data_IF_946443030484
#
_entry.id   IF_946443030484
#
_cell.length_a   1.000
_cell.length_b   1.000
_cell.length_c   1.000
_cell.angle_alpha   90.00
_cell.angle_beta   90.00
_cell.angle_gamma   90.00
#
_symmetry.space_group_name_H-M   'P 1'
#
loop_
_entity.id
_entity.type
_entity.pdbx_description
1 polymer ?
#
# COMPACT_ATOMS: atom_id res chain seq x y z
N UNK A 1 -7.17 -35.25 -4.63
CA UNK A 1 -5.72 -35.99 -4.45
C UNK A 1 -4.93 -35.12 -3.11
N UNK A 2 -3.98 -35.48 -2.77
CA UNK A 2 -3.36 -35.04 -1.75
C UNK A 2 -2.34 -34.56 -2.18
N UNK A 3 -1.40 -33.71 -1.43
CA UNK A 3 -0.55 -32.69 -1.64
C UNK A 3 0.52 -32.74 -2.52
N UNK A 4 1.44 -34.36 -1.92
CA UNK A 4 2.46 -34.93 -2.83
C UNK A 4 2.37 -35.46 -3.87
N UNK A 5 0.85 -36.08 -4.02
CA UNK A 5 0.10 -36.48 -4.91
C UNK A 5 -0.03 -35.53 -6.19
N UNK A 6 -0.33 -34.18 -5.86
CA UNK A 6 -0.38 -33.11 -6.70
C UNK A 6 0.16 -32.18 -7.06
N UNK A 7 1.70 -32.59 -6.36
CA UNK A 7 3.13 -31.73 -6.90
C UNK A 7 3.86 -32.89 -7.59
N UNK A 8 3.64 -33.92 -7.47
CA UNK A 8 4.10 -35.19 -8.93
C UNK A 8 3.36 -34.88 -10.44
N UNK A 9 1.83 -34.81 -9.75
CA UNK A 9 1.32 -34.60 -11.27
C UNK A 9 1.17 -33.55 -12.07
N UNK A 10 1.42 -32.39 -11.05
CA UNK A 10 1.56 -31.30 -11.81
C UNK A 10 3.57 -30.99 -12.47
N UNK A 11 3.87 -31.35 -11.84
CA UNK A 11 5.49 -31.57 -12.63
C UNK A 11 5.65 -32.27 -13.43
N UNK A 12 4.71 -33.55 -13.49
CA UNK A 12 4.93 -34.34 -15.06
C UNK A 12 3.98 -33.59 -15.91
N UNK A 13 3.13 -33.14 -15.81
CA UNK A 13 1.90 -31.91 -16.73
C UNK A 13 3.32 -30.80 -17.13
N UNK A 14 4.08 -30.50 -16.41
CA UNK A 14 5.30 -29.12 -16.88
C UNK A 14 6.16 -29.80 -17.68
N UNK A 15 6.36 -30.72 -17.12
CA UNK A 15 7.37 -31.66 -17.96
C UNK A 15 7.58 -32.25 -19.32
N UNK A 16 5.80 -32.84 -19.51
CA UNK A 16 5.06 -32.84 -20.70
C UNK A 16 4.68 -31.41 -21.67
N UNK A 17 4.84 -30.39 -21.29
CA UNK A 17 4.43 -29.24 -21.83
C UNK A 17 5.85 -28.88 -22.52
N UNK A 18 6.08 -28.16 -23.98
CA UNK A 18 6.87 -27.93 -24.54
C UNK A 18 8.04 -26.74 -23.62
N UNK A 19 8.96 -26.57 -24.18
CA UNK A 19 10.05 -25.78 -23.20
C UNK A 19 9.57 -24.14 -23.83
N UNK A 20 9.01 -24.09 -25.18
CA UNK A 20 8.67 -22.36 -25.42
C UNK A 20 7.53 -21.81 -24.88
N UNK A 21 6.37 -23.00 -24.63
CA UNK A 21 5.24 -23.03 -24.54
C UNK A 21 5.38 -22.58 -22.72
N UNK A 22 5.69 -23.47 -22.04
CA UNK A 22 6.22 -23.64 -20.17
C UNK A 22 5.94 -22.17 -20.00
N UNK A 23 6.57 -20.91 -20.29
CA UNK A 23 6.71 -19.64 -19.91
C UNK A 23 4.96 -18.95 -19.68
N UNK A 24 4.52 -19.37 -20.75
CA UNK A 24 3.05 -19.08 -20.88
C UNK A 24 2.17 -19.24 -20.36
N UNK A 25 2.26 -20.52 -20.51
CA UNK A 25 0.92 -22.00 -19.78
C UNK A 25 1.51 -21.32 -17.76
N UNK A 26 2.46 -20.81 -17.55
CA UNK A 26 3.30 -20.86 -16.18
C UNK A 26 2.64 -19.47 -15.68
N UNK A 27 2.58 -18.11 -16.90
CA UNK A 27 1.82 -17.28 -16.70
C UNK A 27 0.15 -17.31 -16.78
N UNK A 28 -0.32 -18.12 -17.32
CA UNK A 28 -1.80 -18.17 -17.34
C UNK A 28 -2.36 -18.65 -15.87
N UNK A 29 -1.66 -19.62 -15.72
CA UNK A 29 -1.99 -20.57 -14.27
C UNK A 29 -1.92 -19.80 -13.17
N UNK A 30 -0.69 -18.88 -13.11
CA UNK A 30 -0.39 -17.89 -11.90
C UNK A 30 -1.82 -16.86 -12.11
N UNK A 31 -2.31 -16.27 -13.33
CA UNK A 31 -3.21 -15.57 -13.50
C UNK A 31 -4.79 -15.99 -13.12
N UNK A 32 -5.06 -17.32 -13.39
CA UNK A 32 -5.89 -17.51 -13.71
C UNK A 32 -6.47 -18.34 -12.21
N UNK A 33 -5.90 -18.70 -11.27
CA UNK A 33 -6.31 -19.38 -10.02
C UNK A 33 -4.85 -18.78 -9.06
N UNK A 34 -4.08 -18.13 -9.14
CA UNK A 34 -3.23 -17.25 -8.11
C UNK A 34 -3.35 -16.09 -7.43
N UNK A 35 -4.07 -15.34 -8.84
CA UNK A 35 -4.61 -13.85 -8.77
C UNK A 35 -5.49 -13.68 -8.13
N UNK A 36 -6.57 -14.68 -7.35
CA UNK A 36 -7.65 -14.74 -6.77
C UNK A 36 -7.89 -15.06 -5.75
N UNK A 37 -7.47 -15.79 -4.51
CA UNK A 37 -7.30 -16.47 -3.73
C UNK A 37 -7.05 -16.05 -2.15
N UNK A 38 -8.09 -15.26 -1.65
CA UNK A 38 -7.87 -14.57 -0.96
C UNK A 38 -6.76 -13.37 -0.48
N UNK A 39 -7.01 -12.19 0.12
CA UNK A 39 -5.56 -11.23 0.23
C UNK A 39 -4.44 -12.44 0.82
N UNK A 40 -3.62 -12.08 -0.18
CA UNK A 40 -2.57 -12.51 1.23
C UNK A 40 -2.38 -12.20 2.36
N UNK A 41 -1.37 -13.31 3.08
CA UNK A 41 -1.13 -13.14 4.12
C UNK A 41 -0.45 -11.58 4.45
N UNK A 42 0.31 -11.42 3.37
CA UNK A 42 1.19 -9.62 3.42
C UNK A 42 0.07 -8.69 3.73
N UNK A 43 -1.17 -8.99 2.15
CA UNK A 43 -1.87 -8.23 2.10
C UNK A 43 -3.14 -7.80 3.93
N UNK A 44 -2.85 -8.61 4.97
CA UNK A 44 -3.87 -8.87 5.81
C UNK A 44 -3.13 -8.05 6.76
N UNK A 45 -1.65 -8.44 6.66
CA UNK A 45 -0.49 -7.83 7.42
C UNK A 45 -0.72 -6.49 7.24
N UNK A 46 -0.36 -6.38 6.25
CA UNK A 46 -0.29 -4.21 5.79
C UNK A 46 -1.46 -3.96 6.30
N UNK A 47 -2.44 -4.38 6.27
CA UNK A 47 -3.83 -3.38 6.58
C UNK A 47 -4.00 -3.53 8.22
N UNK A 48 -3.44 -4.24 8.84
CA UNK A 48 -3.72 -4.48 10.28
C UNK A 48 -2.48 -3.43 11.04
N UNK A 49 -1.51 -2.61 9.45
CA UNK A 49 -0.88 -1.98 10.09
C UNK A 49 -1.08 -0.25 9.42
N UNK A 50 -1.87 -0.30 8.75
CA UNK A 50 -2.44 0.55 7.83
C UNK A 50 -3.34 0.95 9.39
N UNK A 51 -4.41 0.06 9.59
CA UNK A 51 -5.33 0.64 10.58
C UNK A 51 -4.88 1.29 11.85
N UNK A 52 -3.50 0.39 12.69
CA UNK A 52 -3.38 1.15 13.02
C UNK A 52 -2.22 2.36 13.65
N UNK A 53 -1.77 2.71 11.88
CA UNK A 53 -1.04 3.89 11.76
C UNK A 53 -2.40 5.15 11.64
N UNK A 54 -3.92 5.02 11.54
CA UNK A 54 -5.27 5.72 11.53
C UNK A 54 -5.18 6.20 12.90
N UNK A 55 -4.94 5.41 13.54
CA UNK A 55 -4.82 5.82 15.18
C UNK A 55 -4.00 7.17 15.97
N UNK A 56 -2.95 7.21 15.23
CA UNK A 56 -1.76 7.97 15.10
C UNK A 56 -1.24 9.09 14.53
N UNK A 57 -2.11 9.21 13.46
CA UNK A 57 -2.36 10.04 12.85
C UNK A 57 -3.22 11.28 12.39
N UNK A 58 -3.25 12.34 12.26
CA UNK A 58 -4.26 13.31 11.90
C UNK A 58 -5.13 12.44 10.50
N UNK A 59 -6.20 12.66 10.50
CA UNK A 59 -7.36 12.10 9.32
C UNK A 59 -6.80 12.49 7.77
N UNK A 60 -5.76 13.75 7.78
CA UNK A 60 -5.42 13.85 6.10
C UNK A 60 -3.97 13.11 6.23
N UNK A 61 -3.15 12.35 7.29
CA UNK A 61 -2.15 11.59 7.05
C UNK A 61 -0.79 12.63 7.03
N UNK A 62 -1.48 14.01 7.58
CA UNK A 62 -0.24 14.79 7.32
C UNK A 62 0.10 15.04 8.87
N UNK A 63 1.42 15.03 9.34
CA UNK A 63 1.78 15.70 10.89
C UNK A 63 1.79 17.36 10.51
N UNK A 64 1.43 17.94 11.80
CA UNK A 64 1.82 19.57 11.98
C UNK A 64 3.11 19.59 11.71
N UNK A 65 3.88 18.45 11.99
CA UNK A 65 5.66 19.09 11.81
C UNK A 65 6.04 19.04 10.35
N UNK A 66 5.33 18.51 9.50
CA UNK A 66 5.63 18.53 7.85
C UNK A 66 5.16 19.68 7.34
N UNK A 67 6.38 20.18 6.65
CA UNK A 67 6.30 21.30 5.62
C UNK A 67 5.58 20.76 3.72
N UNK A 68 4.59 21.12 4.06
CA UNK A 68 3.68 20.68 2.96
C UNK A 68 3.27 21.97 2.41
N UNK A 69 3.96 22.18 1.41
CA UNK A 69 3.54 23.18 0.31
C UNK A 69 2.25 22.84 -1.03
N UNK A 70 1.25 22.71 -0.13
CA UNK A 70 -0.02 23.13 -1.05
C UNK A 70 -0.34 23.77 -2.13
N UNK A 71 0.27 25.35 -2.25
CA UNK A 71 0.46 26.23 -2.92
C UNK A 71 0.84 25.74 -4.37
N UNK A 72 1.45 24.77 -4.71
CA UNK A 72 1.87 24.52 -6.63
C UNK A 72 0.94 23.23 -6.92
N UNK A 73 0.34 22.81 -6.00
CA UNK A 73 -1.43 21.45 -6.38
C UNK A 73 -2.36 22.46 -6.84
N UNK A 74 -2.44 23.77 -6.24
CA UNK A 74 -3.93 24.62 -6.65
C UNK A 74 -3.45 25.45 -7.48
N UNK A 75 -3.49 25.09 -8.64
CA UNK A 75 -3.58 25.77 -10.15
C UNK A 75 -4.72 26.55 -10.04
N UNK A 76 -4.55 27.74 -9.79
CA UNK A 76 -5.44 28.95 -9.49
C UNK A 76 -6.96 29.00 -9.40
N UNK A 77 -7.57 27.90 -9.00
CA UNK A 77 -8.93 27.79 -8.97
C UNK A 77 -9.22 27.25 -7.13
N UNK A 78 -10.07 27.80 -6.86
CA UNK A 78 -10.73 27.59 -5.53
C UNK A 78 -11.64 25.71 -5.44
N UNK A 79 -10.54 25.16 -6.31
CA UNK A 79 -10.90 23.48 -5.92
C UNK A 79 -10.78 22.60 -4.34
N UNK A 80 -12.13 22.34 -3.67
CA UNK A 80 -11.78 21.91 -2.68
C UNK A 80 -11.18 20.44 -2.64
N UNK A 81 -9.71 20.31 -2.25
CA UNK A 81 -9.05 19.10 -2.89
C UNK A 81 -9.15 18.64 -0.95
N UNK A 82 -8.88 17.43 -1.15
CA UNK A 82 -9.18 16.56 0.67
C UNK A 82 -7.73 15.76 0.05
N UNK A 83 -7.08 15.69 0.75
CA UNK A 83 -6.03 15.05 0.95
C UNK A 83 -6.17 13.36 2.09
N UNK A 84 -6.01 11.90 0.98
CA UNK A 84 -6.12 11.21 1.92
C UNK A 84 -4.61 10.04 1.88
N UNK A 85 -4.64 9.60 2.25
CA UNK A 85 -3.05 8.59 1.90
C UNK A 85 -3.84 6.89 1.78
N UNK A 86 -3.95 6.19 0.41
CA UNK A 86 -4.12 5.21 -0.04
C UNK A 86 -3.84 4.39 0.60
N UNK A 87 -2.56 3.82 1.20
CA UNK A 87 -1.72 3.32 2.39
C UNK A 87 -3.38 2.91 3.18
N UNK A 88 -3.66 3.94 3.89
CA UNK A 88 -4.39 3.73 4.77
C UNK A 88 -5.47 3.37 4.79
N UNK A 89 -6.49 4.66 3.08
CA UNK A 89 -7.44 4.41 3.41
C UNK A 89 -8.23 3.81 1.66
N UNK A 90 -8.92 2.89 2.07
CA UNK A 90 -9.40 2.40 0.35
C UNK A 90 -10.65 2.94 0.35
N UNK A 91 -10.95 2.92 -1.02
CA UNK A 91 -12.06 3.99 -1.60
C UNK A 91 -13.33 3.14 -0.95
N UNK A 92 -13.44 2.23 -0.67
CA UNK A 92 -14.75 1.60 0.02
C UNK A 92 -14.56 2.19 1.15
N UNK A 93 -13.72 2.74 1.97
CA UNK A 93 -13.29 3.04 3.43
C UNK A 93 -13.77 4.79 3.57
N UNK A 94 -13.68 5.05 1.97
CA UNK A 94 -13.85 6.85 1.91
C UNK A 94 -15.14 6.91 1.77
N UNK A 95 -16.05 6.03 1.49
CA UNK A 95 -17.28 5.97 1.65
C UNK A 95 -18.06 5.20 2.73
N UNK A 96 -17.61 4.76 3.86
CA UNK A 96 -17.81 4.58 4.92
C UNK A 96 -17.75 5.91 5.83
N UNK A 97 -16.32 6.92 5.75
CA UNK A 97 -16.12 7.79 6.63
C UNK A 97 -17.37 9.13 6.35
N UNK A 98 -17.74 8.72 5.25
CA UNK A 98 -18.99 10.10 4.21
C UNK A 98 -20.22 9.55 4.99
N UNK A 99 -20.59 7.82 5.37
CA UNK A 99 -21.98 7.98 6.01
C UNK A 99 -21.85 8.18 7.42
N UNK A 100 -20.62 8.29 7.99
CA UNK A 100 -20.52 8.28 9.46
C UNK A 100 -19.86 9.90 9.44
N UNK A 101 -20.69 10.77 8.48
CA UNK A 101 -20.39 12.13 8.77
C UNK A 101 -18.80 12.69 8.87
N UNK A 102 -17.76 11.46 9.22
CA UNK A 102 -16.63 12.16 9.55
C UNK A 102 -15.86 12.34 8.49
N UNK A 103 -16.21 12.79 7.38
CA UNK A 103 -16.03 13.00 5.50
C UNK A 103 -17.01 13.70 4.77
N UNK A 104 -16.94 14.29 3.87
CA UNK A 104 -17.47 15.00 3.07
C UNK A 104 -17.35 14.77 1.87
N UNK A 105 -18.37 14.05 1.00
CA UNK A 105 -17.83 14.39 -0.73
C UNK A 105 -18.02 15.68 -1.44
N UNK A 106 -18.61 16.52 -0.74
CA UNK A 106 -18.64 17.47 -1.29
C UNK A 106 -18.64 18.93 -0.32
N UNK A 107 -18.64 20.09 -1.02
CA UNK A 107 -18.25 21.50 0.17
C UNK A 107 -19.39 22.56 -0.58
N UNK A 108 -19.90 23.21 0.57
CA UNK A 108 -20.52 24.12 0.03
C UNK A 108 -20.16 25.73 -0.99
N UNK A 109 -20.45 25.66 -1.80
CA UNK A 109 -20.00 26.87 -2.05
C UNK A 109 -19.91 28.22 -1.80
N UNK A 110 -20.96 28.46 -0.36
CA UNK A 110 -21.24 29.22 0.60
C UNK A 110 -21.92 28.69 1.79
N UNK A 111 -21.03 29.13 2.62
CA UNK A 111 -21.03 28.46 3.92
C UNK A 111 -22.39 28.22 4.49
N UNK A 112 -23.23 27.11 4.64
CA UNK A 112 -24.19 27.00 5.17
C UNK A 112 -25.39 26.69 4.05
N UNK A 113 -24.84 26.81 2.69
CA UNK A 113 -25.82 26.97 1.25
C UNK A 113 -26.60 25.53 1.40
N UNK A 114 -26.87 25.17 0.72
CA UNK A 114 -27.47 23.42 -0.05
C UNK A 114 -26.85 23.86 -1.26
N UNK A 115 -26.39 25.03 -2.22
CA UNK A 115 -25.68 24.77 -3.07
C UNK A 115 -24.05 24.42 -3.00
N UNK A 116 -23.89 23.21 -3.18
CA UNK A 116 -22.65 22.26 -3.06
C UNK A 116 -21.93 21.96 -4.22
N UNK A 117 -20.66 21.71 -4.46
CA UNK A 117 -19.70 21.37 -5.43
C UNK A 117 -18.99 20.10 -4.78
N UNK A 118 -18.68 18.81 -5.28
CA UNK A 118 -17.67 17.46 -5.18
C UNK A 118 -16.19 18.62 -4.97
N UNK A 119 -15.55 17.92 -3.64
CA UNK A 119 -14.37 17.09 -3.35
C UNK A 119 -14.11 16.97 -4.40
N UNK A 120 -12.63 16.91 -4.66
CA UNK A 120 -11.43 16.05 -5.23
C UNK A 120 -10.53 15.50 -4.34
N UNK A 121 -10.87 14.36 -4.07
CA UNK A 121 -9.72 13.51 -3.61
C UNK A 121 -8.19 13.09 -4.11
N UNK A 122 -7.53 13.66 -3.29
CA UNK A 122 -5.98 13.49 -4.10
C UNK A 122 -5.31 12.29 -3.33
N UNK A 123 -4.81 11.38 -3.55
CA UNK A 123 -3.67 10.47 -2.49
C UNK A 123 -2.21 10.58 -3.43
N UNK A 124 -1.80 10.54 -2.11
CA UNK A 124 0.21 10.77 -2.56
C UNK A 124 0.77 9.85 -2.02
N UNK A 125 -0.35 8.37 -2.09
CA UNK A 125 0.75 7.19 -1.53
C UNK A 125 0.64 6.20 -2.48
N UNK A 126 1.12 5.01 -2.14
CA UNK A 126 0.89 3.99 -2.53
C UNK A 126 -0.29 2.87 -1.56
N UNK A 127 -1.42 2.47 -2.18
CA UNK A 127 -1.89 1.32 -1.67
C UNK A 127 -1.44 0.02 -1.57
N UNK A 128 -2.15 -0.17 -0.60
CA UNK A 128 -1.61 -2.09 -0.26
C UNK A 128 -1.66 -2.78 -1.56
N UNK A 129 -2.45 -2.55 -2.26
CA UNK A 129 -2.37 -3.28 -3.63
C UNK A 129 -1.48 -3.12 -4.50
N UNK A 130 -1.32 -1.67 -4.57
CA UNK A 130 0.02 -1.38 -5.68
C UNK A 130 1.59 -1.42 -5.18
N UNK A 131 1.23 -1.54 -3.63
CA UNK A 131 2.73 -1.92 -2.91
C UNK A 131 2.92 -3.71 -3.45
N UNK A 132 2.04 -4.43 -3.33
CA UNK A 132 2.00 -5.65 -3.73
C UNK A 132 1.89 -5.82 -4.98
N UNK A 133 1.60 -5.04 -5.50
CA UNK A 133 1.99 -5.26 -6.91
C UNK A 133 2.84 -5.03 -7.36
N UNK A 134 3.92 -4.16 -6.77
CA UNK A 134 4.74 -3.70 -7.05
C UNK A 134 6.00 -4.42 -6.68
N UNK A 135 5.80 -5.60 -5.57
CA UNK A 135 7.39 -6.36 -5.16
C UNK A 135 6.72 -7.59 -5.69
N UNK A 136 5.12 -8.00 -6.48
CA UNK A 136 5.32 -9.40 -6.72
C UNK A 136 5.58 -9.57 -8.20
N UNK A 137 5.28 -8.32 -8.78
CA UNK A 137 4.77 -8.55 -10.19
C UNK A 137 6.37 -7.51 -11.37
N UNK A 138 6.72 -6.45 -10.24
CA UNK A 138 7.07 -5.12 -11.34
C UNK A 138 8.76 -5.44 -10.81
N UNK A 139 9.03 -5.66 -9.61
CA UNK A 139 10.21 -5.83 -9.04
C UNK A 139 10.83 -7.12 -9.56
N UNK A 140 12.29 -7.35 -9.78
CA UNK A 140 13.01 -8.53 -9.85
C UNK A 140 13.64 -9.01 -8.57
N UNK A 141 13.57 -10.72 -8.61
CA UNK A 141 14.02 -11.37 -6.89
C UNK A 141 15.31 -10.23 -6.56
N UNK A 142 14.76 -10.29 -4.70
CA UNK A 142 15.57 -9.26 -3.96
C UNK A 142 16.53 -9.78 -3.41
N UNK A 143 16.16 -11.21 -3.68
CA UNK A 143 16.95 -12.16 -2.54
C UNK A 143 18.32 -11.61 -2.26
N UNK A 144 18.82 -11.39 -1.03
CA UNK A 144 20.46 -10.63 -0.64
C UNK A 144 20.74 -9.58 -0.83
N UNK A 145 19.35 -8.79 -1.43
CA UNK A 145 20.31 -7.10 -1.95
C UNK A 145 19.17 -6.28 -1.11
N UNK A 146 19.76 -5.37 -0.95
CA UNK A 146 19.50 -4.25 -0.13
C UNK A 146 18.51 -2.80 -0.48
N UNK A 147 17.06 -3.08 0.13
CA UNK A 147 16.41 -2.14 -0.71
C UNK A 147 16.59 -0.47 0.44
N UNK A 148 16.54 0.91 -0.44
CA UNK A 148 16.69 1.81 -0.08
C UNK A 148 15.09 2.05 -0.53
N UNK A 149 14.06 2.87 0.54
CA UNK A 149 13.27 3.72 0.31
C UNK A 149 14.23 5.42 0.92
N UNK A 150 13.56 6.31 -0.44
CA UNK A 150 13.85 7.68 0.38
C UNK A 150 12.63 8.42 0.13
N UNK A 151 12.50 9.21 1.30
CA UNK A 151 11.26 9.80 1.48
C UNK A 151 10.13 8.59 2.32
N UNK A 152 10.58 7.83 2.93
CA UNK A 152 9.63 6.90 3.82
C UNK A 152 8.05 6.88 3.95
N UNK A 153 8.24 8.12 4.56
CA UNK A 153 6.98 8.92 5.10
C UNK A 153 6.09 7.89 6.49
N UNK A 154 5.04 7.74 5.93
CA UNK A 154 4.20 6.31 6.91
C UNK A 154 5.08 5.27 7.16
N UNK A 155 6.10 4.43 6.53
CA UNK A 155 6.43 3.43 5.98
C UNK A 155 6.01 2.81 5.28
N UNK A 156 5.10 3.03 4.68
CA UNK A 156 4.33 2.16 3.76
C UNK A 156 5.05 1.14 2.76
N UNK A 157 5.89 1.75 1.89
CA UNK A 157 6.45 0.91 1.05
C UNK A 157 8.38 0.26 2.11
N UNK A 158 8.22 0.32 3.60
CA UNK A 158 8.97 -0.72 4.33
C UNK A 158 8.54 -1.59 4.48
N UNK A 159 6.94 -1.45 5.24
CA UNK A 159 6.35 -2.57 5.68
C UNK A 159 6.03 -3.76 4.48
N UNK A 160 5.77 -3.20 3.38
CA UNK A 160 5.09 -3.72 1.98
C UNK A 160 6.77 -4.57 1.55
N UNK A 161 8.24 -4.04 1.71
CA UNK A 161 9.04 -4.67 1.57
C UNK A 161 9.45 -5.99 2.11
N UNK A 162 9.04 -5.72 3.38
CA UNK A 162 8.99 -6.63 4.55
C UNK A 162 7.89 -7.96 4.35
N UNK A 163 7.05 -8.00 4.23
CA UNK A 163 6.21 -8.96 3.67
C UNK A 163 6.16 -9.54 2.65
N UNK A 164 6.29 -8.61 1.30
CA UNK A 164 5.93 -8.99 0.12
C UNK A 164 7.42 -9.12 -0.64
N UNK A 165 8.81 -9.32 0.07
CA UNK A 165 10.11 -9.37 -0.43
C UNK A 165 10.86 -10.44 0.32
N UNK A 166 11.85 -10.93 -0.51
CA UNK A 166 13.07 -11.37 -0.07
C UNK A 166 14.05 -10.76 0.32
N UNK A 167 14.29 -8.80 0.32
CA UNK A 167 15.29 -8.40 0.59
C UNK A 167 15.98 -8.62 1.59
N UNK A 168 17.37 -8.42 2.11
CA UNK A 168 18.05 -9.13 3.45
C UNK A 168 18.09 -7.64 4.15
N UNK A 169 17.83 -6.36 3.58
CA UNK A 169 17.95 -5.41 4.41
C UNK A 169 16.87 -4.24 3.41
N UNK A 170 16.19 -3.44 4.45
CA UNK A 170 15.60 -2.22 3.99
C UNK A 170 15.93 -1.32 4.43
N UNK A 171 16.02 -0.09 3.98
CA UNK A 171 16.22 0.79 4.72
C UNK A 171 15.85 2.18 4.48
N UNK A 172 15.15 2.76 5.45
CA UNK A 172 14.18 3.85 5.31
C UNK A 172 14.59 5.47 5.10
N UNK A 173 14.76 6.26 4.34
CA UNK A 173 15.17 7.68 4.90
C UNK A 173 14.02 8.22 4.83
N UNK A 174 13.60 8.99 6.18
CA UNK A 174 12.83 9.86 6.20
C UNK A 174 13.43 11.33 6.93
N UNK A 175 13.19 12.58 6.40
CA UNK A 175 13.75 14.09 7.12
C UNK A 175 12.61 14.06 8.11
N UNK A 176 11.38 13.79 8.70
CA UNK A 176 10.79 14.46 9.22
C UNK A 176 10.51 13.20 10.91
N UNK A 177 10.70 14.23 12.26
CA UNK A 177 10.80 13.16 13.00
C UNK A 177 10.10 12.59 13.59
N UNK A 178 9.01 13.11 13.42
CA UNK A 178 7.80 12.86 13.80
C UNK A 178 7.47 11.23 13.20
N UNK A 179 7.30 11.34 11.53
CA UNK A 179 7.33 10.31 10.36
C UNK A 179 8.24 9.22 11.00
N UNK A 180 9.67 9.08 11.24
CA UNK A 180 10.58 7.75 11.84
C UNK A 180 10.04 7.96 13.28
N UNK A 181 9.52 8.67 14.08
CA UNK A 181 9.44 8.19 15.51
C UNK A 181 7.60 7.27 15.26
N UNK A 182 7.06 7.50 14.14
CA UNK A 182 5.72 6.78 14.01
C UNK A 182 6.51 5.47 13.32
N UNK A 183 7.25 5.36 12.23
CA UNK A 183 8.22 4.03 11.57
C UNK A 183 8.22 3.47 12.74
N UNK A 184 9.43 3.98 13.58
CA UNK A 184 10.18 3.06 14.67
C UNK A 184 9.17 2.33 15.62
N UNK A 185 8.16 3.30 15.79
CA UNK A 185 6.97 2.47 16.78
C UNK A 185 6.52 0.99 16.26
N UNK A 186 5.94 1.17 14.70
CA UNK A 186 5.42 0.33 13.94
C UNK A 186 6.61 -0.79 13.59
N UNK A 187 7.50 -0.54 13.41
CA UNK A 187 8.77 -1.35 13.62
C UNK A 187 8.82 -2.08 15.05
N UNK A 188 9.04 -1.84 15.80
CA UNK A 188 9.01 -2.18 17.40
C UNK A 188 8.04 -2.80 17.72
N UNK A 189 6.60 -2.31 17.73
CA UNK A 189 5.18 -3.21 17.60
C UNK A 189 4.92 -4.39 17.14
N UNK A 190 5.52 -4.55 15.61
CA UNK A 190 5.50 -5.88 15.14
C UNK A 190 6.38 -6.61 14.23
N UNK A 191 7.64 -6.10 15.14
CA UNK A 191 9.33 -7.00 15.45
C UNK A 191 9.99 -6.87 13.81
N UNK A 192 9.68 -5.52 13.16
CA UNK A 192 10.15 -5.77 11.64
C UNK A 192 11.45 -5.57 11.55
N UNK A 193 12.52 -5.75 12.80
CA UNK A 193 13.75 -4.78 12.88
C UNK A 193 14.71 -5.76 12.87
N UNK A 194 14.12 -6.79 12.23
CA UNK A 194 15.37 -7.38 11.84
C UNK A 194 15.86 -7.65 10.49
N UNK A 195 15.06 -6.79 9.42
CA UNK A 195 15.58 -6.63 8.07
C UNK A 195 15.18 -4.89 7.91
N UNK A 196 14.12 -4.12 8.91
CA UNK A 196 13.83 -2.80 8.41
C UNK A 196 15.05 -1.83 9.76
N UNK A 197 15.55 -0.52 8.58
CA UNK A 197 16.33 0.05 9.59
C UNK A 197 16.21 1.30 9.34
#
# INVERSE_FOLDING_TARGET
MNLATAQNAFTDLINSIDNQERAEFLSWLRDSYLAESSGSQAYFDLRTIAEDIKTLVPTEAIFPSEQVNHSKISSGNNESIMHVDSFLFEDDHIDALVEEGKMSRNYCKSCGSVDVAPITFISHSASVQRIEFIFQYMLPDLSGKVLLDVGSRLGAVLYGAYYCSSASKIIGVEMNQDLCKLQNHIIEKYDLKNRIQ
#
